data_IF_468830698056
#
_entry.id   IF_468830698056
#
_cell.length_a   1.000
_cell.length_b   1.000
_cell.length_c   1.000
_cell.angle_alpha   90.00
_cell.angle_beta   90.00
_cell.angle_gamma   90.00
#
_symmetry.space_group_name_H-M   'P 1'
#
loop_
_entity.id
_entity.type
_entity.pdbx_description
1 polymer ?
#
# COMPACT_ATOMS: atom_id res chain seq x y z
N UNK A 1 14.33 -4.98 24.87
CA UNK A 1 13.67 -5.76 24.06
C UNK A 1 13.28 -7.13 23.81
N UNK A 2 12.40 -7.85 24.26
CA UNK A 2 12.41 -9.43 23.73
C UNK A 2 11.76 -9.28 22.23
N UNK A 3 12.27 -10.26 21.38
CA UNK A 3 12.14 -10.21 19.75
C UNK A 3 11.51 -11.50 19.50
N UNK A 4 11.50 -12.47 20.44
CA UNK A 4 10.69 -13.41 20.74
C UNK A 4 9.12 -13.67 20.73
N UNK A 5 8.08 -14.38 19.81
CA UNK A 5 6.53 -14.56 19.86
C UNK A 5 6.82 -14.60 21.56
N UNK A 6 5.33 -13.81 21.69
CA UNK A 6 4.22 -14.69 23.27
C UNK A 6 3.65 -16.01 22.82
N UNK A 7 3.68 -16.38 23.89
CA UNK A 7 2.61 -17.95 23.53
C UNK A 7 1.68 -17.57 22.99
N UNK A 8 1.08 -16.73 22.73
CA UNK A 8 -0.28 -16.14 22.37
C UNK A 8 -0.09 -15.78 20.45
N UNK A 9 1.25 -15.50 20.38
CA UNK A 9 1.50 -14.82 19.21
C UNK A 9 2.09 -15.58 18.35
N UNK A 10 2.61 -16.92 19.32
CA UNK A 10 3.12 -18.23 18.95
C UNK A 10 2.46 -19.00 18.55
N UNK A 11 1.04 -19.09 19.13
CA UNK A 11 -0.17 -19.87 18.72
C UNK A 11 -0.48 -19.46 17.39
N UNK A 12 -0.95 -17.81 17.21
CA UNK A 12 -1.67 -16.81 15.75
C UNK A 12 -0.18 -17.16 14.78
N UNK A 13 0.92 -17.34 14.91
CA UNK A 13 1.96 -17.49 13.91
C UNK A 13 1.40 -19.22 13.54
N UNK A 14 1.32 -19.81 13.95
CA UNK A 14 1.45 -21.33 13.72
C UNK A 14 0.00 -21.75 12.69
N UNK A 15 -1.53 -20.71 13.42
CA UNK A 15 -2.62 -21.09 12.94
C UNK A 15 -2.61 -20.64 11.89
N UNK A 16 -1.75 -19.34 11.16
CA UNK A 16 -1.67 -18.82 9.91
C UNK A 16 -0.69 -19.73 9.13
N UNK A 17 0.28 -20.23 9.84
CA UNK A 17 1.16 -21.06 8.50
C UNK A 17 -0.38 -22.62 8.16
N UNK A 18 -0.90 -22.99 9.27
CA UNK A 18 -1.51 -24.56 9.33
C UNK A 18 -2.32 -23.88 8.07
N UNK A 19 -3.20 -22.59 7.79
CA UNK A 19 -3.90 -22.33 6.82
C UNK A 19 -3.67 -21.70 5.62
N UNK A 20 -2.25 -21.20 5.77
CA UNK A 20 -1.77 -20.99 3.91
C UNK A 20 -1.31 -22.88 3.39
N UNK A 21 -0.55 -23.44 4.98
CA UNK A 21 0.13 -24.78 4.46
C UNK A 21 -0.97 -25.62 3.69
N UNK A 22 -2.65 -25.56 4.22
CA UNK A 22 -3.57 -26.05 3.13
C UNK A 22 -4.09 -25.41 2.08
N UNK A 23 -4.02 -24.03 1.65
CA UNK A 23 -4.68 -23.32 1.14
C UNK A 23 -3.60 -22.59 -0.36
N UNK A 24 -2.01 -22.49 -0.02
CA UNK A 24 -1.14 -22.17 -0.84
C UNK A 24 -1.22 -22.89 -2.32
N UNK A 25 -1.63 -23.77 -2.75
CA UNK A 25 -1.98 -25.06 -4.16
C UNK A 25 -2.78 -23.34 -4.71
N UNK A 26 -3.97 -23.30 -3.98
CA UNK A 26 -4.66 -22.49 -5.01
C UNK A 26 -4.37 -20.76 -5.00
N UNK A 27 -3.29 -20.54 -4.55
CA UNK A 27 -2.88 -18.69 -4.64
C UNK A 27 -2.41 -19.02 -6.42
N UNK A 28 -2.90 -17.76 -6.89
CA UNK A 28 -2.48 -17.24 -7.98
C UNK A 28 -1.01 -16.77 -7.90
N UNK A 29 -0.35 -16.96 -9.39
CA UNK A 29 0.87 -16.20 -9.43
C UNK A 29 1.42 -14.81 -8.74
N UNK A 30 2.57 -15.21 -7.40
CA UNK A 30 3.07 -13.83 -6.82
C UNK A 30 3.26 -12.48 -7.83
N UNK A 31 3.42 -12.58 -8.88
CA UNK A 31 3.58 -11.62 -9.90
C UNK A 31 2.67 -11.91 -10.94
N UNK A 32 2.24 -10.79 -11.93
CA UNK A 32 1.34 -10.53 -12.83
C UNK A 32 1.39 -9.63 -13.37
N UNK A 33 0.68 -9.40 -14.82
CA UNK A 33 0.60 -7.82 -15.16
C UNK A 33 -0.42 -6.87 -14.53
N UNK A 34 -0.41 -5.49 -14.83
CA UNK A 34 -1.33 -5.08 -13.66
C UNK A 34 -2.62 -4.97 -15.01
N UNK A 35 -2.28 -5.16 -15.62
CA UNK A 35 -3.72 -5.05 -17.21
C UNK A 35 -3.82 -6.38 -17.20
N UNK A 36 -3.49 -7.05 -16.81
CA UNK A 36 -4.39 -8.62 -16.92
C UNK A 36 -5.51 -9.05 -16.52
N UNK A 37 -6.75 -8.92 -17.07
CA UNK A 37 -7.97 -9.33 -16.43
C UNK A 37 -8.03 -10.68 -15.37
N UNK A 38 -7.43 -11.33 -16.19
CA UNK A 38 -7.43 -12.84 -15.68
C UNK A 38 -6.60 -12.64 -14.27
N UNK A 39 -5.50 -12.26 -14.12
CA UNK A 39 -4.72 -11.91 -12.82
C UNK A 39 -5.32 -11.30 -11.86
N UNK A 40 -5.79 -9.75 -12.34
CA UNK A 40 -6.33 -9.42 -11.06
C UNK A 40 -7.67 -10.25 -10.68
N UNK A 41 -8.64 -10.66 -11.45
CA UNK A 41 -9.88 -11.52 -10.72
C UNK A 41 -9.28 -12.49 -10.37
N UNK A 42 -8.20 -13.45 -10.22
CA UNK A 42 -7.70 -14.55 -9.57
C UNK A 42 -7.03 -14.28 -8.25
N UNK A 43 -6.14 -12.47 -8.18
CA UNK A 43 -6.06 -11.97 -7.47
C UNK A 43 -7.23 -11.72 -6.27
N UNK A 44 -7.86 -11.00 -6.84
CA UNK A 44 -9.65 -10.85 -6.19
C UNK A 44 -10.41 -11.91 -5.72
N UNK A 45 -10.25 -13.23 -6.14
CA UNK A 45 -10.55 -14.63 -5.66
C UNK A 45 -9.30 -14.76 -4.66
N UNK A 46 -8.64 -14.89 -4.14
CA UNK A 46 -7.50 -15.35 -3.73
C UNK A 46 -7.55 -13.98 -1.97
N UNK A 47 -7.89 -12.88 -2.60
CA UNK A 47 -8.16 -11.74 -1.51
C UNK A 47 -9.38 -12.31 -0.54
N UNK A 48 -10.14 -12.53 -1.52
CA UNK A 48 -11.95 -13.53 -1.02
C UNK A 48 -11.34 -14.51 0.48
N UNK A 49 -10.41 -15.58 -0.25
CA UNK A 49 -10.05 -16.77 0.72
C UNK A 49 -9.32 -16.20 1.64
N UNK A 50 -8.28 -15.23 1.67
CA UNK A 50 -7.80 -14.49 2.56
C UNK A 50 -8.72 -13.87 3.94
N UNK A 51 -9.87 -13.25 3.56
CA UNK A 51 -10.70 -12.31 4.09
C UNK A 51 -11.12 -14.00 5.02
N UNK A 52 -12.09 -14.85 4.14
CA UNK A 52 -12.42 -16.00 5.02
C UNK A 52 -11.76 -16.39 5.88
N UNK A 53 -10.54 -16.70 5.06
CA UNK A 53 -9.26 -17.11 6.43
C UNK A 53 -8.77 -16.46 7.59
N UNK A 54 -9.47 -15.11 7.88
CA UNK A 54 -9.11 -14.16 8.95
C UNK A 54 -8.36 -13.30 8.43
N UNK A 55 -7.09 -13.72 7.52
CA UNK A 55 -5.82 -12.89 7.01
C UNK A 55 -5.87 -11.57 6.21
N UNK A 56 -6.99 -11.27 6.05
CA UNK A 56 -7.34 -9.53 5.47
C UNK A 56 -8.11 -8.62 6.28
N UNK A 57 -7.56 -7.78 6.85
CA UNK A 57 -8.47 -6.45 7.83
C UNK A 57 -8.07 -7.16 9.41
N UNK A 58 -6.91 -7.60 9.70
CA UNK A 58 -6.68 -8.38 10.78
C UNK A 58 -6.57 -7.24 11.73
N UNK A 59 -6.31 -6.07 11.87
CA UNK A 59 -6.06 -4.83 12.91
C UNK A 59 -7.42 -4.73 12.77
N UNK A 60 -8.88 -4.63 11.58
CA UNK A 60 -10.14 -4.03 11.73
C UNK A 60 -10.92 -4.36 13.05
N UNK A 61 -11.70 -3.91 13.71
CA UNK A 61 -12.73 -4.22 14.46
C UNK A 61 -13.60 -5.26 13.67
N UNK A 62 -13.87 -6.55 15.17
CA UNK A 62 -14.81 -7.76 14.55
C UNK A 62 -15.97 -7.19 14.09
N UNK A 63 -16.93 -5.98 14.25
CA UNK A 63 -18.10 -5.61 13.71
C UNK A 63 -18.37 -5.32 12.40
N UNK A 64 -16.63 -4.86 11.47
CA UNK A 64 -16.25 -4.80 10.11
C UNK A 64 -15.95 -5.88 9.81
N UNK A 65 -15.71 -7.11 10.04
CA UNK A 65 -15.43 -8.41 9.76
C UNK A 65 -14.07 -8.59 10.05
N UNK A 66 -13.00 -7.59 10.96
CA UNK A 66 -11.75 -8.09 11.36
C UNK A 66 -12.05 -9.10 12.29
N UNK A 67 -10.24 -8.93 12.68
CA UNK A 67 -9.94 -10.16 14.18
C UNK A 67 -10.06 -8.88 15.34
N UNK A 68 -9.78 -7.64 15.20
CA UNK A 68 -10.22 -6.65 16.30
C UNK A 68 -8.51 -7.27 17.25
N UNK A 69 -7.94 -7.66 16.43
CA UNK A 69 -5.87 -7.82 16.65
C UNK A 69 -5.25 -6.66 16.54
N UNK A 70 -4.13 -6.76 17.15
CA UNK A 70 -2.92 -5.53 17.00
C UNK A 70 -2.08 -6.03 15.40
N UNK A 71 -1.35 -4.39 15.86
CA UNK A 71 -0.08 -4.83 14.34
C UNK A 71 1.17 -5.72 14.47
N UNK A 72 1.25 -6.90 15.52
CA UNK A 72 2.03 -7.19 16.08
C UNK A 72 1.56 -8.53 14.95
N UNK A 73 0.12 -8.81 15.46
CA UNK A 73 -0.46 -9.90 14.73
C UNK A 73 -0.70 -9.63 13.20
N UNK A 74 -0.88 -8.34 13.04
CA UNK A 74 -0.62 -8.19 11.45
C UNK A 74 0.71 -8.46 10.59
N UNK A 75 1.94 -7.87 11.01
CA UNK A 75 3.20 -7.88 11.18
C UNK A 75 3.58 -9.83 11.26
N UNK A 76 2.91 -10.28 11.91
CA UNK A 76 2.81 -12.13 11.83
C UNK A 76 2.83 -12.60 10.92
N UNK A 77 0.86 -12.22 9.97
CA UNK A 77 0.65 -13.19 8.90
C UNK A 77 1.05 -12.44 8.04
N UNK A 78 1.58 -11.38 7.81
CA UNK A 78 2.48 -10.48 6.51
C UNK A 78 3.88 -11.31 6.28
N UNK A 79 4.36 -11.85 7.58
CA UNK A 79 5.73 -12.63 7.06
C UNK A 79 5.60 -14.20 7.19
N UNK A 80 4.52 -14.56 7.43
CA UNK A 80 4.08 -16.26 7.17
C UNK A 80 3.32 -16.21 5.61
N UNK A 81 2.68 -14.93 5.04
CA UNK A 81 2.14 -15.01 3.85
C UNK A 81 3.55 -14.84 2.85
N UNK A 82 4.44 -14.81 3.30
CA UNK A 82 5.98 -14.14 2.51
C UNK A 82 6.51 -15.20 2.71
N UNK A 83 6.68 -15.95 3.37
CA UNK A 83 7.31 -17.26 3.86
C UNK A 83 6.79 -18.47 3.18
N UNK A 84 5.56 -18.58 3.32
CA UNK A 84 4.60 -19.63 2.11
C UNK A 84 4.73 -19.24 0.86
N UNK A 85 5.26 -18.02 0.30
CA UNK A 85 5.67 -17.64 -1.02
C UNK A 85 4.04 -17.41 -1.79
N UNK A 86 3.35 -16.89 -1.21
CA UNK A 86 1.68 -16.23 -1.81
C UNK A 86 2.02 -14.81 -1.64
N UNK A 87 0.75 -14.81 -2.84
CA UNK A 87 0.79 -13.64 -2.94
C UNK A 87 -0.07 -12.56 -1.82
N UNK A 88 0.14 -11.59 -1.31
CA UNK A 88 -0.90 -11.23 0.23
C UNK A 88 -2.10 -10.48 -0.49
N UNK A 89 -3.06 -9.75 0.34
CA UNK A 89 -4.07 -8.78 -0.11
C UNK A 89 -3.82 -8.04 -1.73
N UNK A 90 -4.97 -8.39 -2.42
CA UNK A 90 -4.88 -7.27 -3.75
C UNK A 90 -4.96 -5.89 -3.10
N UNK A 91 -5.81 -5.55 -2.30
CA UNK A 91 -6.12 -3.90 -1.84
C UNK A 91 -5.61 -3.75 -1.17
N UNK A 92 -4.02 -3.44 -1.22
CA UNK A 92 -3.40 -3.07 0.29
C UNK A 92 -4.22 -1.47 0.58
N UNK A 93 -4.03 -0.73 -0.34
CA UNK A 93 -4.51 0.47 -0.18
C UNK A 93 -6.11 1.02 0.28
N UNK A 94 -7.17 -0.03 -0.16
CA UNK A 94 -8.34 -0.32 0.20
C UNK A 94 -7.82 -0.93 2.02
N UNK A 95 -7.71 -1.62 2.54
CA UNK A 95 -7.59 -2.77 3.56
C UNK A 95 -6.35 -1.68 4.63
N UNK A 96 -5.65 -1.22 3.99
CA UNK A 96 -4.31 -0.91 4.91
C UNK A 96 -4.83 0.58 5.11
N UNK A 97 -5.69 1.54 4.33
CA UNK A 97 -5.38 2.76 4.72
C UNK A 97 -6.84 3.31 4.61
N UNK A 98 -7.49 3.30 3.58
CA UNK A 98 -9.11 3.76 3.14
C UNK A 98 -10.08 3.12 4.01
N UNK A 99 -10.19 1.92 4.28
CA UNK A 99 -10.91 1.17 4.95
C UNK A 99 -10.86 1.72 6.58
N UNK A 100 -9.58 1.88 7.24
CA UNK A 100 -9.62 2.32 8.45
C UNK A 100 -9.56 4.17 8.44
N UNK A 101 -9.33 4.43 7.49
CA UNK A 101 -10.38 5.98 7.58
C UNK A 101 -11.53 5.93 7.65
N UNK A 102 -12.39 4.96 6.92
CA UNK A 102 -13.71 4.80 6.53
C UNK A 102 -14.36 4.71 8.07
N UNK A 103 -13.50 3.80 8.78
CA UNK A 103 -13.83 3.40 10.12
C UNK A 103 -13.87 4.78 11.06
N UNK A 104 -13.09 5.49 10.94
CA UNK A 104 -12.74 6.58 11.85
C UNK A 104 -13.61 7.98 11.16
N UNK A 105 -14.11 7.69 10.18
CA UNK A 105 -14.60 9.46 9.49
C UNK A 105 -15.78 9.07 8.72
N UNK A 106 -16.12 7.55 8.50
CA UNK A 106 -17.10 7.56 7.46
C UNK A 106 -18.68 7.34 8.31
N UNK A 107 -19.89 7.72 7.80
CA UNK A 107 -20.67 7.12 8.12
C UNK A 107 -21.01 6.05 8.42
N UNK A 108 -22.59 5.42 9.24
CA UNK A 108 -22.70 4.23 9.80
C UNK A 108 -22.97 3.49 8.50
N UNK A 109 -23.40 3.94 7.51
CA UNK A 109 -24.20 3.92 5.97
C UNK A 109 -22.86 3.45 5.24
N UNK A 110 -22.11 4.22 5.40
CA UNK A 110 -20.86 3.92 4.44
C UNK A 110 -20.00 2.54 4.90
N UNK A 111 -19.69 2.76 5.93
CA UNK A 111 -19.07 1.22 7.03
C UNK A 111 -19.63 0.14 6.30
N UNK A 112 -21.33 0.63 6.42
CA UNK A 112 -22.00 -0.99 5.99
C UNK A 112 -22.07 -1.16 4.75
N UNK A 113 -21.92 -0.18 3.84
CA UNK A 113 -21.75 -0.44 2.17
C UNK A 113 -20.40 -0.94 1.96
N UNK A 114 -19.74 -0.19 2.65
CA UNK A 114 -18.16 -0.26 1.60
C UNK A 114 -17.32 -1.24 2.37
N UNK A 115 -17.35 -1.70 3.73
CA UNK A 115 -16.19 -2.35 4.27
C UNK A 115 -16.19 -4.15 4.29
N UNK A 116 -17.14 -4.37 4.15
CA UNK A 116 -16.93 -5.89 4.07
C UNK A 116 -17.11 -6.35 2.51
N UNK A 117 -17.39 -5.59 1.80
CA UNK A 117 -17.17 -5.89 -0.19
C UNK A 117 -15.36 -5.73 -0.33
N UNK A 118 -14.84 -4.32 0.37
CA UNK A 118 -13.49 -3.93 0.26
C UNK A 118 -12.78 -5.05 1.08
N UNK A 119 -12.82 -5.96 2.02
CA UNK A 119 -12.36 -6.60 2.93
C UNK A 119 -11.96 -8.16 1.95
N UNK A 120 -13.53 -8.74 1.12
CA UNK A 120 -13.51 -9.39 0.23
C UNK A 120 -13.04 -9.57 -1.14
N UNK A 121 -12.40 -8.38 -1.08
CA UNK A 121 -11.75 -8.29 -2.39
C UNK A 121 -12.70 -7.62 -3.62
N UNK A 122 -14.16 -7.79 -3.52
CA UNK A 122 -15.22 -7.46 -4.49
C UNK A 122 -15.45 -6.03 -4.93
N UNK A 123 -14.32 -4.78 -3.69
CA UNK A 123 -13.93 -3.88 -4.29
C UNK A 123 -12.94 -3.07 -4.14
N UNK A 124 -12.30 -3.03 -5.10
CA UNK A 124 -10.79 -2.99 -5.06
C UNK A 124 -10.94 -0.62 -4.71
N UNK A 125 -10.05 -0.40 -3.55
CA UNK A 125 -9.81 1.04 -4.00
C UNK A 125 -9.08 1.51 -4.62
N UNK A 126 -9.19 2.72 -5.06
CA UNK A 126 -7.56 3.92 -5.07
C UNK A 126 -8.22 5.18 -4.33
N UNK A 127 -6.72 5.41 -4.34
CA UNK A 127 -6.45 7.02 -3.33
C UNK A 127 -6.36 8.01 -4.35
N UNK A 128 -6.97 9.15 -4.24
CA UNK A 128 -7.09 9.54 -5.40
C UNK A 128 -6.51 11.39 -4.21
N UNK A 129 -5.26 11.26 -4.51
CA UNK A 129 -5.04 12.57 -3.90
C UNK A 129 -4.10 13.64 -4.60
N UNK A 130 -3.00 12.92 -5.40
CA UNK A 130 -1.59 13.74 -6.07
C UNK A 130 -2.58 14.66 -7.23
N UNK A 131 -1.71 15.53 -7.35
CA UNK A 131 -2.07 16.13 -8.80
C UNK A 131 -0.63 16.21 -9.17
N UNK A 132 -0.80 16.74 -10.69
CA UNK A 132 0.33 17.32 -11.15
C UNK A 132 1.22 18.58 -10.73
N UNK A 133 0.37 19.41 -9.76
CA UNK A 133 1.05 20.12 -9.08
C UNK A 133 1.02 20.18 -7.55
N UNK A 134 0.44 18.90 -6.86
CA UNK A 134 0.11 18.69 -5.81
C UNK A 134 0.28 17.55 -5.37
N UNK A 135 1.98 17.43 -4.75
CA UNK A 135 2.46 15.95 -4.38
C UNK A 135 2.91 16.30 -2.61
N UNK A 136 3.68 16.78 -3.01
CA UNK A 136 4.54 17.14 -1.26
C UNK A 136 3.59 18.16 -0.16
N UNK A 137 3.47 18.96 -1.21
CA UNK A 137 2.43 19.99 -0.70
C UNK A 137 0.93 19.72 -1.38
N UNK A 138 0.54 18.71 -0.53
CA UNK A 138 -0.94 18.21 -0.76
C UNK A 138 -2.02 19.09 -0.71
N UNK A 139 -1.85 20.28 0.36
CA UNK A 139 -2.48 21.03 0.79
C UNK A 139 -3.27 21.88 -0.91
N UNK A 140 -2.36 21.85 -1.32
CA UNK A 140 -2.24 22.26 -2.67
C UNK A 140 -2.92 22.01 -3.64
N UNK A 141 -3.92 20.97 -3.81
CA UNK A 141 -4.97 20.07 -5.01
C UNK A 141 -6.02 21.55 -5.19
N UNK A 142 -6.11 21.12 -6.62
CA UNK A 142 -7.10 22.01 -7.39
C UNK A 142 -7.98 21.98 -7.60
N UNK A 143 -8.19 20.21 -7.61
CA UNK A 143 -9.54 19.11 -8.00
C UNK A 143 -10.49 20.00 -7.44
N UNK A 144 -11.68 20.21 -8.10
CA UNK A 144 -12.84 21.22 -7.31
C UNK A 144 -13.97 20.21 -7.09
N UNK A 145 -14.64 20.35 -6.00
CA UNK A 145 -15.88 20.22 -5.61
C UNK A 145 -16.76 21.15 -5.28
N UNK A 146 -17.82 21.56 -6.49
CA UNK A 146 -18.63 22.57 -6.26
C UNK A 146 -20.11 22.01 -5.96
N UNK A 147 -20.99 23.01 -4.97
CA UNK A 147 -22.28 22.67 -4.93
C UNK A 147 -22.99 22.70 -6.48
N UNK A 148 -23.86 21.69 -6.36
CA UNK A 148 -25.15 21.88 -7.41
C UNK A 148 -26.12 20.68 -7.08
N UNK A 149 -26.85 21.66 -6.91
CA UNK A 149 -28.57 21.38 -6.56
C UNK A 149 -28.49 20.55 -4.84
N UNK A 150 -28.53 19.74 -4.80
CA UNK A 150 -28.59 18.59 -3.58
C UNK A 150 -27.27 18.25 -3.77
N UNK A 151 -26.44 18.38 -4.43
CA UNK A 151 -25.17 17.23 -4.57
C UNK A 151 -23.83 18.09 -4.67
N UNK A 152 -23.00 17.83 -5.47
CA UNK A 152 -21.70 17.87 -6.25
C UNK A 152 -20.97 17.69 -7.74
N UNK A 153 -20.35 18.82 -8.24
CA UNK A 153 -20.13 18.90 -9.19
C UNK A 153 -18.41 18.34 -9.07
N UNK A 154 -18.22 17.42 -9.73
CA UNK A 154 -16.15 17.43 -9.35
C UNK A 154 -15.64 17.90 -10.72
N UNK A 155 -14.79 18.40 -10.78
CA UNK A 155 -13.90 18.48 -11.95
C UNK A 155 -12.62 18.55 -11.49
N UNK A 156 -11.66 18.51 -12.33
CA UNK A 156 -10.08 18.26 -12.07
C UNK A 156 -9.10 16.82 -12.58
N UNK A 157 -8.13 16.66 -11.97
CA UNK A 157 -6.90 15.43 -12.75
C UNK A 157 -6.36 15.43 -11.48
N UNK A 158 -6.44 13.96 -10.77
CA UNK A 158 -5.41 13.20 -10.26
C UNK A 158 -4.17 12.22 -11.17
N UNK A 159 -3.17 11.88 -10.35
CA UNK A 159 -2.10 11.18 -10.82
C UNK A 159 -0.98 10.08 -9.76
N UNK A 160 -0.96 9.94 -10.86
CA UNK A 160 0.19 8.54 -9.97
C UNK A 160 -1.03 7.39 -8.83
N UNK A 161 -2.11 7.45 -9.39
CA UNK A 161 -3.45 6.38 -8.71
C UNK A 161 -3.03 4.94 -8.89
N UNK A 162 -2.46 4.75 -7.54
CA UNK A 162 -1.72 2.82 -8.08
C UNK A 162 -3.50 2.69 -8.35
N UNK A 163 -3.48 1.20 -9.08
CA UNK A 163 -4.80 0.66 -9.23
C UNK A 163 -5.79 0.88 -9.72
N UNK A 164 -5.75 2.28 -10.30
CA UNK A 164 -7.07 3.06 -10.38
C UNK A 164 -7.77 2.17 -11.70
N UNK A 165 -7.14 1.75 -12.44
CA UNK A 165 -8.02 0.80 -13.74
C UNK A 165 -8.62 -0.26 -13.65
N UNK A 166 -8.54 -0.65 -12.11
CA UNK A 166 -9.68 -1.53 -11.74
C UNK A 166 -10.39 -1.19 -10.23
N UNK A 167 -10.18 0.28 -9.98
CA UNK A 167 -10.46 -0.06 -8.66
C UNK A 167 -12.24 0.08 -9.18
N UNK A 168 -12.92 0.26 -8.28
CA UNK A 168 -14.69 -0.07 -7.94
C UNK A 168 -14.94 1.98 -7.51
N UNK A 169 -13.75 1.98 -6.40
CA UNK A 169 -14.46 3.25 -5.71
C UNK A 169 -12.53 3.95 -5.64
N UNK A 170 -12.62 5.29 -5.24
CA UNK A 170 -11.47 6.24 -5.13
C UNK A 170 -11.91 6.52 -3.96
N UNK A 171 -11.11 7.11 -2.78
CA UNK A 171 -11.33 8.48 -1.91
C UNK A 171 -10.26 9.37 -2.38
N UNK A 172 -11.20 10.11 -2.19
CA UNK A 172 -10.86 11.72 -3.53
C UNK A 172 -10.51 13.18 -2.45
N UNK A 173 -9.71 13.72 -2.32
CA UNK A 173 -9.53 14.56 -1.90
C UNK A 173 -9.45 15.73 -2.38
N UNK A 174 -10.64 16.80 -2.83
CA UNK A 174 -11.16 17.84 -3.55
C UNK A 174 -10.83 18.98 -2.80
N UNK A 175 -10.90 20.41 -3.30
CA UNK A 175 -11.10 21.57 -3.23
C UNK A 175 -12.33 22.11 -3.26
N UNK A 176 -13.34 22.70 -1.91
CA UNK A 176 -14.86 23.07 -1.50
C UNK A 176 -14.86 24.25 -1.81
N UNK A 177 -14.16 25.08 -1.10
CA UNK A 177 -13.65 26.11 -1.07
C UNK A 177 -12.19 26.99 -0.72
N UNK A 178 -12.41 27.80 -1.94
CA UNK A 178 -11.03 28.85 -2.07
C UNK A 178 -10.81 29.89 -1.61
N UNK A 179 -12.02 30.16 -0.65
CA UNK A 179 -11.27 31.77 -0.16
C UNK A 179 -10.92 31.52 1.31
N UNK A 180 -11.07 30.52 1.64
CA UNK A 180 -10.20 30.36 3.16
C UNK A 180 -8.82 29.48 2.99
N UNK A 181 -7.90 29.45 4.04
CA UNK A 181 -6.49 28.57 3.96
C UNK A 181 -6.72 27.37 3.60
N UNK A 182 -5.66 26.94 2.62
CA UNK A 182 -5.98 25.67 1.54
C UNK A 182 -6.01 24.28 2.30
N UNK A 183 -5.73 24.34 4.12
CA UNK A 183 -5.96 23.25 4.56
C UNK A 183 -7.28 22.96 4.86
N UNK A 184 -8.04 23.92 5.07
CA UNK A 184 -9.33 24.09 5.58
C UNK A 184 -10.59 23.80 4.75
N UNK A 185 -10.24 24.49 3.28
CA UNK A 185 -11.29 24.27 2.12
C UNK A 185 -11.26 23.19 1.40
N UNK A 186 -10.70 22.33 2.04
CA UNK A 186 -10.89 20.92 1.30
C UNK A 186 -11.88 19.65 2.01
N UNK A 187 -12.61 19.01 1.24
CA UNK A 187 -13.44 17.85 1.37
C UNK A 187 -12.94 16.65 1.07
N UNK A 188 -13.38 15.61 1.58
CA UNK A 188 -13.12 14.39 1.20
C UNK A 188 -14.37 13.57 0.76
N UNK A 189 -14.18 13.26 -0.83
CA UNK A 189 -15.53 12.08 -1.31
C UNK A 189 -15.00 10.64 -1.62
N UNK A 190 -15.88 10.00 -1.65
CA UNK A 190 -16.23 8.51 -2.61
C UNK A 190 -16.66 8.92 -4.00
N UNK A 191 -15.21 8.29 -4.62
CA UNK A 191 -16.25 8.84 -6.32
C UNK A 191 -16.59 7.32 -6.97
N UNK A 192 -17.39 6.86 -7.27
CA UNK A 192 -17.49 5.47 -8.20
C UNK A 192 -16.42 5.89 -9.37
N UNK A 193 -15.54 5.08 -9.35
CA UNK A 193 -14.70 4.97 -10.74
C UNK A 193 -15.07 4.81 -12.59
N UNK A 194 -16.25 4.56 -12.25
CA UNK A 194 -17.12 3.96 -13.42
C UNK A 194 -18.73 4.84 -13.59
N UNK A 195 -18.25 5.97 -12.74
CA UNK A 195 -19.08 6.96 -12.96
C UNK A 195 -18.81 8.20 -14.21
N UNK A 196 -20.14 8.54 -14.72
CA UNK A 196 -20.37 9.01 -16.30
C UNK A 196 -18.82 10.67 -15.71
N UNK A 197 -18.26 10.94 -16.60
CA UNK A 197 -17.07 11.71 -16.34
C UNK A 197 -15.84 11.46 -15.80
N UNK A 198 -15.76 10.67 -15.49
CA UNK A 198 -14.42 9.99 -15.07
C UNK A 198 -13.89 9.08 -16.01
N UNK A 199 -12.32 9.48 -16.33
CA UNK A 199 -11.45 8.82 -17.33
C UNK A 199 -10.40 8.92 -16.69
N UNK A 200 -9.94 7.14 -17.03
CA UNK A 200 -8.65 6.87 -16.47
C UNK A 200 -7.37 6.35 -17.40
N UNK A 201 -6.24 6.74 -17.47
CA UNK A 201 -5.11 6.64 -18.24
C UNK A 201 -3.90 5.96 -17.81
N UNK A 202 -3.53 4.90 -17.99
CA UNK A 202 -2.65 3.95 -17.42
C UNK A 202 -1.37 4.86 -17.86
N UNK A 203 -0.16 4.81 -16.61
CA UNK A 203 0.58 5.73 -16.74
C UNK A 203 2.09 4.77 -16.92
N UNK A 204 2.72 4.41 -18.51
CA UNK A 204 3.69 2.96 -18.25
C UNK A 204 4.77 3.92 -17.83
N UNK A 205 5.69 3.02 -17.27
CA UNK A 205 7.09 3.05 -16.24
C UNK A 205 7.89 2.37 -16.96
N UNK A 206 9.27 2.73 -17.05
CA UNK A 206 10.64 2.22 -17.41
C UNK A 206 10.26 0.52 -17.17
N UNK A 207 9.67 0.32 -15.80
CA UNK A 207 9.39 -1.59 -15.78
C UNK A 207 8.55 -2.01 -16.63
N UNK A 208 8.04 -1.06 -17.53
CA UNK A 208 7.00 -1.75 -18.52
C UNK A 208 5.39 -1.62 -17.91
N UNK A 209 5.39 -1.42 -16.91
CA UNK A 209 4.04 -1.96 -15.68
C UNK A 209 3.25 -0.40 -15.97
N UNK A 210 1.82 -1.14 -15.99
CA UNK A 210 1.52 0.89 -16.27
C UNK A 210 0.31 0.87 -14.43
N UNK A 211 1.11 0.08 -13.64
CA UNK A 211 0.06 0.14 -12.01
C UNK A 211 -0.35 1.78 -11.04
N UNK A 212 0.19 2.53 -12.35
CA UNK A 212 -0.35 4.25 -11.82
C UNK A 212 -0.88 4.53 -13.11
N UNK A 213 -1.96 5.50 -12.46
CA UNK A 213 -2.69 6.11 -13.68
C UNK A 213 -2.88 7.51 -13.59
N UNK A 214 -3.43 8.48 -14.57
CA UNK A 214 -3.91 9.85 -14.62
C UNK A 214 -5.38 9.60 -14.40
N UNK A 215 -6.33 10.03 -13.36
CA UNK A 215 -7.68 10.15 -13.42
C UNK A 215 -7.96 11.51 -13.77
N UNK A 216 -9.43 12.15 -14.74
CA UNK A 216 -9.70 12.93 -14.86
C UNK A 216 -10.92 13.13 -14.65
N UNK A 217 -11.52 14.65 -13.86
CA UNK A 217 -12.90 14.27 -14.18
C UNK A 217 -13.41 15.19 -14.70
N UNK A 218 -14.61 15.07 -15.41
CA UNK A 218 -15.12 16.36 -16.39
C UNK A 218 -16.64 16.11 -16.02
N UNK A 219 -17.10 17.21 -14.77
CA UNK A 219 -18.66 17.17 -14.20
C UNK A 219 -18.82 16.40 -13.74
N UNK A 220 -18.02 15.09 -12.64
CA UNK A 220 -18.79 13.97 -12.33
C UNK A 220 -19.82 14.70 -11.34
N UNK A 221 -20.59 13.72 -10.94
CA UNK A 221 -22.22 13.83 -10.40
C UNK A 221 -21.70 13.01 -8.99
N UNK A 222 -21.68 13.92 -7.83
CA UNK A 222 -21.72 13.02 -6.72
C UNK A 222 -22.93 13.64 -5.51
N UNK A 223 -23.53 12.66 -5.07
CA UNK A 223 -24.72 12.84 -3.68
C UNK A 223 -23.83 13.10 -2.50
N UNK A 224 -24.42 13.63 -1.82
CA UNK A 224 -24.13 14.35 -0.17
C UNK A 224 -23.75 13.47 0.56
N UNK A 225 -24.03 12.01 0.58
CA UNK A 225 -23.72 10.89 1.03
C UNK A 225 -22.54 10.30 0.50
N UNK A 226 -21.98 10.99 -0.17
CA UNK A 226 -20.52 10.70 -0.63
C UNK A 226 -19.19 11.06 -0.19
N UNK A 227 -19.73 12.02 0.47
CA UNK A 227 -18.69 13.00 1.60
C UNK A 227 -18.50 12.25 3.01
N UNK A 228 -16.90 11.60 2.88
CA UNK A 228 -17.01 11.65 4.11
C UNK A 228 -15.83 12.13 5.42
N UNK A 229 -16.30 12.24 6.41
CA UNK A 229 -16.05 13.06 7.14
C UNK A 229 -16.59 14.78 7.38
N UNK A 230 -17.15 14.81 6.72
CA UNK A 230 -18.28 16.29 6.58
C UNK A 230 -17.26 17.19 5.65
N UNK A 231 -18.30 18.28 5.25
CA UNK A 231 -17.43 19.51 4.28
C UNK A 231 -16.50 20.11 5.43
N UNK A 232 -15.44 20.53 4.27
CA UNK A 232 -14.24 21.49 4.77
C UNK A 232 -13.31 20.63 6.01
N UNK A 233 -13.31 19.53 5.95
CA UNK A 233 -13.08 18.25 6.81
C UNK A 233 -11.93 17.68 6.15
N UNK A 234 -11.90 17.52 4.95
CA UNK A 234 -10.98 17.05 3.68
C UNK A 234 -9.37 16.75 4.70
N UNK A 235 -8.82 17.66 4.72
CA UNK A 235 -7.40 17.78 5.64
C UNK A 235 -7.51 16.77 6.84
N UNK A 236 -8.11 17.17 8.03
CA UNK A 236 -8.06 15.91 9.06
C UNK A 236 -8.37 14.80 8.59
N UNK A 237 -9.35 14.10 7.22
CA UNK A 237 -9.16 13.07 6.75
C UNK A 237 -8.32 12.66 6.10
N UNK A 238 -7.40 13.43 5.05
CA UNK A 238 -6.79 13.09 4.92
C UNK A 238 -5.36 12.40 5.63
N UNK A 239 -5.17 13.34 6.76
CA UNK A 239 -4.00 13.32 7.97
C UNK A 239 -4.34 11.65 8.61
N UNK A 240 -5.14 10.93 8.38
CA UNK A 240 -5.40 9.53 9.03
C UNK A 240 -5.31 8.76 7.98
N UNK A 241 -5.37 9.09 6.50
CA UNK A 241 -4.94 7.82 5.46
C UNK A 241 -3.34 8.20 5.23
N UNK A 242 -3.21 9.08 5.24
CA UNK A 242 -1.05 9.49 5.24
C UNK A 242 -0.58 8.74 6.40
N UNK A 243 -1.16 9.05 7.31
CA UNK A 243 -0.66 8.20 9.04
C UNK A 243 -0.35 6.83 8.72
N UNK A 244 -1.99 5.82 8.06
CA UNK A 244 -2.48 4.39 7.55
C UNK A 244 -1.17 4.43 6.83
N UNK A 245 -0.95 4.60 5.69
CA UNK A 245 -0.30 4.98 4.46
C UNK A 245 1.08 4.39 4.91
N UNK A 246 1.84 5.26 5.99
CA UNK A 246 3.41 5.24 6.28
C UNK A 246 3.22 3.96 7.67
N UNK A 247 2.13 3.70 8.33
CA UNK A 247 2.14 2.35 8.66
C UNK A 247 2.29 1.56 7.69
N UNK A 248 1.21 1.12 7.21
CA UNK A 248 1.38 -0.18 6.15
C UNK A 248 2.82 -0.21 5.18
N UNK A 249 3.35 0.99 4.52
CA UNK A 249 4.88 1.01 3.96
C UNK A 249 5.53 0.96 5.52
N UNK A 250 5.78 1.03 6.29
CA UNK A 250 6.63 0.87 7.35
C UNK A 250 6.99 -0.41 7.96
N UNK A 251 5.65 -0.96 7.82
CA UNK A 251 5.99 -2.46 8.73
C UNK A 251 5.61 -3.69 7.30
N UNK A 252 6.53 -2.92 6.28
CA UNK A 252 6.61 -3.97 5.21
C UNK A 252 5.39 -4.79 4.64
N UNK A 253 3.98 -4.08 4.83
CA UNK A 253 2.73 -4.87 4.45
C UNK A 253 2.55 -4.81 2.91
N UNK A 254 3.26 -3.78 2.49
CA UNK A 254 3.20 -3.44 1.35
C UNK A 254 3.72 -4.32 0.15
N UNK A 255 4.12 -5.45 0.64
CA UNK A 255 4.56 -6.41 -0.12
C UNK A 255 6.06 -6.63 -0.64
N UNK A 256 6.45 -5.66 -0.81
CA UNK A 256 8.23 -5.30 -1.05
C UNK A 256 9.08 -5.77 -0.31
N UNK A 257 9.07 -7.34 0.30
CA UNK A 257 9.68 -7.83 1.02
C UNK A 257 11.35 -7.68 0.46
N UNK A 258 12.14 -6.69 0.64
CA UNK A 258 13.50 -6.62 0.40
C UNK A 258 14.45 -7.99 1.55
N UNK A 259 13.96 -9.07 1.12
CA UNK A 259 14.60 -10.29 1.75
C UNK A 259 16.22 -10.14 1.57
N UNK A 260 17.25 -10.33 2.32
CA UNK A 260 18.61 -10.07 2.75
C UNK A 260 18.87 -11.63 1.74
N UNK A 261 18.22 -12.61 2.33
CA UNK A 261 18.67 -14.40 1.80
C UNK A 261 18.41 -14.05 0.05
N UNK A 262 17.35 -13.66 -0.33
CA UNK A 262 17.41 -13.32 -1.53
C UNK A 262 18.59 -12.55 -2.39
N UNK A 263 18.93 -11.63 -1.89
CA UNK A 263 20.16 -10.82 -2.27
C UNK A 263 21.91 -11.73 -2.21
N UNK A 264 21.62 -12.41 -1.15
CA UNK A 264 22.80 -13.46 -0.50
C UNK A 264 22.78 -14.77 -1.60
N UNK A 265 21.29 -15.16 -1.76
CA UNK A 265 21.50 -16.26 -3.14
C UNK A 265 21.98 -15.51 -4.23
N UNK A 266 21.81 -14.54 -4.74
CA UNK A 266 22.07 -13.64 -6.22
C UNK A 266 23.69 -13.70 -6.63
N UNK A 267 24.17 -12.89 -5.29
CA UNK A 267 25.84 -13.19 -4.96
C UNK A 267 26.00 -14.65 -4.80
N UNK A 268 25.40 -15.35 -4.12
CA UNK A 268 26.20 -16.75 -3.85
C UNK A 268 26.31 -17.63 -5.35
N UNK A 269 25.51 -17.11 -6.03
CA UNK A 269 25.47 -17.95 -7.35
C UNK A 269 26.64 -17.44 -8.28
N UNK A 270 27.19 -16.30 -8.41
CA UNK A 270 28.47 -16.21 -8.83
C UNK A 270 29.99 -16.13 -7.86
N UNK A 271 30.61 -17.47 -8.34
CA UNK A 271 31.22 -17.86 -7.43
C UNK A 271 32.68 -16.64 -7.43
N UNK A 272 32.77 -15.60 -8.32
CA UNK A 272 33.65 -14.30 -8.34
C UNK A 272 33.08 -13.17 -7.41
N UNK A 273 32.11 -13.47 -7.44
CA UNK A 273 31.44 -11.87 -6.71
C UNK A 273 31.29 -12.53 -5.53
N UNK A 274 31.12 -13.70 -4.92
CA UNK A 274 30.96 -14.26 -3.85
C UNK A 274 32.41 -14.40 -2.81
N UNK A 275 33.22 -14.38 -3.64
CA UNK A 275 34.95 -14.19 -3.17
C UNK A 275 35.14 -12.63 -2.93
N UNK A 276 34.69 -11.68 -3.86
CA UNK A 276 35.23 -10.36 -3.92
C UNK A 276 35.06 -9.41 -2.34
N UNK A 277 36.22 -9.25 -1.91
CA UNK A 277 35.74 -8.43 -0.43
C UNK A 277 34.48 -6.99 -0.50
N UNK A 278 34.81 -6.72 -1.86
CA UNK A 278 33.71 -5.41 -1.65
C UNK A 278 32.37 -5.77 -2.19
N UNK A 279 31.88 -6.29 -2.50
CA UNK A 279 30.97 -7.29 -2.75
C UNK A 279 30.30 -7.86 -2.01
N UNK A 280 31.36 -8.33 -0.66
CA UNK A 280 30.41 -8.95 0.58
C UNK A 280 30.84 -7.95 1.55
N UNK A 281 31.41 -6.64 1.52
CA UNK A 281 31.52 -5.72 2.48
C UNK A 281 30.08 -5.44 1.72
N UNK A 282 29.27 -5.06 0.75
CA UNK A 282 28.41 -4.20 0.58
C UNK A 282 27.22 -5.01 1.05
N UNK A 283 27.01 -6.49 0.64
CA UNK A 283 25.82 -7.20 1.00
C UNK A 283 25.82 -7.41 2.63
N UNK A 284 26.83 -7.37 3.34
CA UNK A 284 26.95 -7.12 5.26
C UNK A 284 26.63 -6.17 5.14
N UNK A 285 26.65 -4.63 4.81
CA UNK A 285 26.47 -3.35 4.90
C UNK A 285 24.62 -3.85 4.98
N UNK A 286 24.27 -3.95 3.94
CA UNK A 286 22.66 -4.03 3.45
C UNK A 286 22.18 -5.21 4.19
N UNK A 287 22.58 -6.11 4.57
CA UNK A 287 22.03 -7.02 5.78
C UNK A 287 22.02 -6.12 7.04
N UNK A 288 22.87 -6.03 7.46
CA UNK A 288 22.86 -4.40 8.81
C UNK A 288 21.58 -4.06 8.72
N UNK A 289 21.88 -2.98 7.66
CA UNK A 289 20.40 -2.05 7.76
C UNK A 289 19.14 -2.51 7.51
N UNK A 290 18.99 -3.58 6.58
CA UNK A 290 17.74 -4.27 6.92
C UNK A 290 17.37 -5.01 8.25
N UNK A 291 18.15 -4.89 9.41
CA UNK A 291 18.11 -5.78 10.27
C UNK A 291 17.78 -4.39 10.95
N UNK A 292 18.55 -3.19 11.35
CA UNK A 292 17.94 -1.88 11.46
C UNK A 292 16.87 -1.80 11.35
N UNK A 293 16.03 -1.73 10.46
CA UNK A 293 14.96 -0.89 10.11
C UNK A 293 13.87 -1.90 10.26
N UNK A 294 13.91 -3.39 10.48
CA UNK A 294 13.33 -4.32 11.53
C UNK A 294 13.06 -4.00 12.34
N UNK A 295 13.98 -3.66 13.22
CA UNK A 295 13.95 -3.47 14.80
C UNK A 295 13.65 -2.34 15.15
N UNK A 296 13.49 -1.12 14.23
CA UNK A 296 13.05 0.01 13.96
C UNK A 296 11.67 -0.31 13.73
N UNK A 297 11.17 -1.03 12.95
CA UNK A 297 9.59 -0.94 13.09
C UNK A 297 9.07 -1.45 14.17
N UNK A 298 9.99 -3.07 14.80
CA UNK A 298 9.02 -3.38 16.29
C UNK A 298 9.14 -2.36 17.25
N UNK A 299 10.05 -1.60 17.16
CA UNK A 299 10.20 -0.60 17.80
C UNK A 299 8.61 0.70 17.71
N UNK A 300 8.29 0.67 16.65
CA UNK A 300 6.80 1.40 16.65
C UNK A 300 6.07 0.90 16.79
N UNK A 301 5.99 -0.66 16.20
CA UNK A 301 4.42 -1.84 17.26
C UNK A 301 4.60 -1.39 18.32
N UNK A 302 5.92 -1.63 19.16
CA UNK A 302 5.40 -1.49 20.56
C UNK A 302 4.79 -0.02 21.03
N UNK A 303 5.43 0.35 20.61
CA UNK A 303 4.79 2.24 21.12
C UNK A 303 2.96 1.99 20.51
N UNK A 304 2.94 1.83 19.34
CA UNK A 304 1.20 1.08 19.03
C UNK A 304 0.32 0.45 19.93
N UNK A 305 0.71 -0.82 20.32
CA UNK A 305 0.72 -1.47 21.78
C UNK A 305 0.19 -1.09 22.83
N UNK A 306 1.09 0.13 22.94
CA UNK A 306 1.08 0.55 24.37
C UNK A 306 0.17 1.67 24.33
N UNK A 307 -0.81 2.04 23.22
CA UNK A 307 -1.31 3.48 22.28
C UNK A 307 -0.97 4.39 22.51
N UNK A 308 0.14 4.55 22.04
CA UNK A 308 1.32 5.56 21.79
C UNK A 308 1.00 5.92 20.18
N UNK A 309 0.80 7.04 20.30
CA UNK A 309 0.95 7.76 18.87
C UNK A 309 2.15 7.76 18.49
N UNK A 310 2.61 6.84 16.99
CA UNK A 310 4.07 6.94 16.32
C UNK A 310 4.25 8.57 16.05
N UNK A 311 5.80 9.04 16.52
CA UNK A 311 6.34 9.79 16.01
C UNK A 311 7.04 10.16 14.89
N UNK A 312 8.11 10.60 14.61
CA UNK A 312 9.20 11.21 13.02
C UNK A 312 9.80 9.73 12.94
N UNK A 313 10.18 9.08 14.12
CA UNK A 313 10.92 7.69 13.78
C UNK A 313 9.53 6.87 12.73
N UNK A 314 8.41 7.05 12.67
CA UNK A 314 7.90 6.30 11.50
C UNK A 314 7.99 6.29 10.24
N UNK A 315 8.65 7.55 10.05
CA UNK A 315 9.23 8.31 8.37
C UNK A 315 10.65 8.05 8.24
N UNK A 316 11.58 7.35 9.71
CA UNK A 316 12.91 7.08 9.53
C UNK A 316 12.30 5.81 8.83
N UNK A 317 11.66 4.59 8.85
CA UNK A 317 11.31 3.55 8.51
C UNK A 317 11.05 3.39 6.92
N UNK A 318 10.98 4.58 6.66
CA UNK A 318 10.21 4.48 5.42
C UNK A 318 11.78 4.83 4.21
N UNK A 319 12.60 5.85 4.55
CA UNK A 319 13.59 6.13 4.20
C UNK A 319 14.78 5.41 3.91
N UNK A 320 14.79 4.83 5.02
CA UNK A 320 15.90 3.72 5.23
C UNK A 320 15.85 2.59 4.23
N UNK A 321 14.56 1.73 4.42
CA UNK A 321 14.18 0.87 3.42
C UNK A 321 14.19 1.35 2.12
N UNK A 322 13.76 2.34 1.95
CA UNK A 322 14.19 3.20 0.45
C UNK A 322 15.70 3.20 -0.21
N UNK A 323 16.05 3.43 0.85
CA UNK A 323 17.52 3.64 0.94
C UNK A 323 18.44 2.39 0.94
N UNK A 324 18.19 1.31 1.40
CA UNK A 324 18.04 0.12 1.51
C UNK A 324 18.33 -0.57 0.23
N UNK A 325 16.86 -0.22 -0.69
CA UNK A 325 16.02 -1.17 -1.64
C UNK A 325 17.39 -0.35 -2.66
N UNK A 326 17.52 0.63 -3.06
CA UNK A 326 18.48 1.40 -4.06
C UNK A 326 19.69 0.28 -3.97
N UNK A 327 20.44 0.86 -2.60
CA UNK A 327 21.87 0.12 -2.72
C UNK A 327 21.43 -1.50 -2.62
N UNK A 328 20.29 -2.49 -2.62
CA UNK A 328 20.13 -3.95 -3.26
C UNK A 328 20.15 -3.65 -4.38
N UNK A 329 19.33 -2.99 -5.26
CA UNK A 329 19.19 -2.82 -6.87
C UNK A 329 20.69 -2.76 -7.56
N UNK A 330 21.36 -1.68 -6.56
CA UNK A 330 22.93 -1.20 -7.13
C UNK A 330 24.04 -2.31 -7.34
N UNK A 331 23.36 -2.76 -6.23
CA UNK A 331 24.57 -4.59 -5.77
C UNK A 331 24.17 -5.23 -6.72
N UNK A 332 22.72 -5.57 -7.01
CA UNK A 332 22.17 -6.69 -7.72
C UNK A 332 23.06 -6.31 -9.66
N UNK A 333 22.70 -5.06 -9.88
CA UNK A 333 23.35 -4.81 -11.08
C UNK A 333 24.79 -4.93 -11.52
N UNK A 334 25.94 -4.74 -10.63
CA UNK A 334 26.89 -4.48 -10.41
C UNK A 334 27.72 -6.26 -10.32
N UNK A 335 26.91 -7.22 -9.62
CA UNK A 335 26.70 -8.78 -9.34
C UNK A 335 26.35 -9.34 -10.65
N UNK A 336 25.67 -8.87 -11.09
CA UNK A 336 24.88 -9.88 -12.12
C UNK A 336 25.19 -9.00 -13.76
N UNK A 337 24.93 -7.98 -13.74
CA UNK A 337 25.58 -7.01 -15.20
C UNK A 337 24.49 -6.55 -15.89
N UNK A 338 24.82 -6.43 -17.28
CA UNK A 338 23.65 -6.43 -18.31
C UNK A 338 22.46 -7.17 -18.01
N UNK A 339 22.29 -8.43 -17.40
CA UNK A 339 21.63 -9.54 -17.60
C UNK A 339 20.63 -9.46 -16.22
N UNK A 340 20.74 -8.25 -15.69
CA UNK A 340 19.89 -7.81 -14.20
C UNK A 340 18.87 -7.00 -15.35
N UNK A 341 19.02 -6.67 -16.32
CA UNK A 341 18.04 -5.54 -17.16
C UNK A 341 17.44 -6.53 -18.09
N UNK A 342 17.74 -7.76 -18.49
CA UNK A 342 17.11 -8.48 -19.03
C UNK A 342 15.35 -8.55 -18.73
N UNK A 343 14.46 -8.56 -20.13
CA UNK A 343 13.52 -8.49 -20.00
C UNK A 343 12.60 -9.79 -19.40
N UNK A 344 13.25 -10.69 -19.65
CA UNK A 344 12.99 -11.95 -18.43
C UNK A 344 13.95 -12.18 -17.05
N UNK A 345 14.69 -11.38 -16.56
CA UNK A 345 15.44 -11.24 -15.40
C UNK A 345 14.11 -10.76 -14.34
N UNK A 346 14.26 -11.59 -13.00
CA UNK A 346 13.43 -11.24 -12.05
C UNK A 346 13.67 -9.80 -11.42
N UNK A 347 15.08 -9.21 -12.32
CA UNK A 347 15.51 -7.82 -11.28
C UNK A 347 15.37 -6.84 -11.66
N UNK A 348 14.88 -7.19 -13.21
CA UNK A 348 14.87 -5.80 -14.04
C UNK A 348 13.91 -5.07 -13.70
N UNK A 349 12.45 -5.58 -13.08
CA UNK A 349 11.39 -5.05 -12.30
C UNK A 349 11.62 -4.45 -11.25
N UNK A 350 12.57 -4.78 -10.28
CA UNK A 350 12.90 -4.67 -8.81
C UNK A 350 13.73 -3.04 -9.69
N UNK A 351 14.55 -3.27 -10.12
CA UNK A 351 15.44 -2.07 -10.42
C UNK A 351 15.24 -0.99 -11.31
N UNK A 352 14.12 -1.36 -12.16
CA UNK A 352 13.55 -0.32 -12.85
C UNK A 352 12.15 0.87 -12.06
N UNK A 353 11.79 0.07 -11.24
CA UNK A 353 10.94 0.82 -9.92
C UNK A 353 11.40 1.07 -9.06
N UNK A 354 12.57 1.33 -8.30
CA UNK A 354 13.75 1.79 -7.44
C UNK A 354 13.24 2.94 -7.26
N UNK A 355 13.91 4.20 -8.54
CA UNK A 355 13.79 4.86 -8.32
C UNK A 355 12.43 6.16 -8.40
N UNK A 356 11.19 5.43 -8.67
CA UNK A 356 9.83 5.29 -8.13
C UNK A 356 9.99 5.63 -6.92
N UNK A 357 10.49 4.80 -6.10
CA UNK A 357 9.93 4.29 -4.52
C UNK A 357 10.82 5.61 -3.41
N UNK A 358 11.62 6.22 -3.94
CA UNK A 358 11.92 7.47 -3.51
C UNK A 358 10.62 8.59 -3.37
N UNK A 359 9.63 8.55 -4.04
CA UNK A 359 8.81 9.41 -4.46
C UNK A 359 7.24 9.39 -3.46
N UNK A 360 7.27 7.86 -3.47
CA UNK A 360 6.24 6.91 -2.99
C UNK A 360 6.33 7.04 -1.30
N UNK A 361 4.63 7.50 -1.15
CA UNK A 361 4.32 7.67 0.75
C UNK A 361 5.20 9.19 1.28
N UNK A 362 5.33 9.83 0.15
CA UNK A 362 5.76 11.26 -0.01
C UNK A 362 7.39 11.05 0.75
N UNK A 363 8.18 12.36 0.48
CA UNK A 363 9.42 12.44 0.32
C UNK A 363 9.97 12.94 1.68
#
# INVERSE_FOLDING_TARGET
MDLNDTPEQAGYREQVRRWLDGHKAQAPPASGASDDTAYIDARRAWQRRLAEGSLAGITWPKEFGGQGLGPIEQVIANQEIADARVPGILDVIGIGMLGPCLIAHGTDEQKTRHLGPMLHGDEVWCQLFSEPAAGSDLAAVQTRARRDGDGWSLTGQKVWTTNAQFAAYGLLLARTDADVPKHKGLTMFIVPMDAEGVTIRGLRQISGEAEFNEVFFDDVRLSDDMVVGGVGNGWGTALTVLMYERLTIGLGSSGMGYRSDRFAAAVGADPAASRDPDVRRRLGDLATELLAIRFTSYRTLTALQNGQIPGPEAGLAKVTTVNAAVAAGELIADVIGPDALAEDSEWAYLISFLPGLKSAGGT
#
